data_IF_278236996767
#
_entry.id   IF_278236996767
#
_cell.length_a   1.000
_cell.length_b   1.000
_cell.length_c   1.000
_cell.angle_alpha   90.00
_cell.angle_beta   90.00
_cell.angle_gamma   90.00
#
_symmetry.space_group_name_H-M   'P 1'
#
loop_
_entity.id
_entity.type
_entity.pdbx_description
1 polymer ?
#
# COMPACT_ATOMS: atom_id res chain seq x y z
N UNK A 1 13.61 23.49 -38.48
CA UNK A 1 13.05 22.72 -37.10
C UNK A 1 14.19 23.10 -36.07
N UNK A 2 14.02 23.97 -34.86
CA UNK A 2 15.38 24.22 -34.02
C UNK A 2 14.53 23.03 -32.73
N UNK A 3 15.51 22.37 -32.74
CA UNK A 3 15.22 21.47 -30.96
C UNK A 3 15.35 22.64 -29.95
N UNK A 4 14.63 23.05 -29.01
CA UNK A 4 14.59 22.94 -28.02
C UNK A 4 15.31 22.00 -27.01
N UNK A 5 15.99 22.05 -26.79
CA UNK A 5 17.29 21.49 -25.53
C UNK A 5 16.66 22.15 -24.61
N UNK A 6 15.99 21.75 -23.52
CA UNK A 6 15.72 21.57 -22.30
C UNK A 6 16.29 21.59 -21.39
N UNK A 7 17.73 21.66 -20.69
CA UNK A 7 18.65 21.23 -19.66
C UNK A 7 17.47 21.21 -18.51
N UNK A 8 17.19 20.05 -18.05
CA UNK A 8 16.88 20.31 -16.74
C UNK A 8 18.12 20.11 -15.21
N UNK A 9 19.22 21.25 -15.48
CA UNK A 9 20.12 20.84 -14.63
C UNK A 9 20.41 22.22 -13.90
N UNK A 10 19.50 23.04 -13.24
CA UNK A 10 18.78 24.11 -12.54
C UNK A 10 18.16 23.54 -11.32
N UNK A 11 18.96 23.26 -9.89
CA UNK A 11 17.94 22.85 -8.75
C UNK A 11 17.38 23.97 -8.43
N UNK A 12 16.93 25.25 -8.70
CA UNK A 12 16.06 26.30 -8.45
C UNK A 12 14.61 26.42 -9.22
N UNK A 13 14.33 25.53 -10.38
CA UNK A 13 13.20 25.24 -10.80
C UNK A 13 12.22 24.20 -10.09
N UNK A 14 12.47 23.88 -8.91
CA UNK A 14 11.66 22.82 -8.30
C UNK A 14 10.42 23.66 -8.08
N UNK A 15 9.40 23.51 -9.12
CA UNK A 15 8.25 23.57 -8.26
C UNK A 15 7.75 23.30 -7.67
N UNK A 16 7.30 23.70 -6.18
CA UNK A 16 6.04 22.99 -4.99
C UNK A 16 5.41 22.05 -5.95
N UNK A 17 5.42 20.68 -5.83
CA UNK A 17 4.63 19.73 -6.82
C UNK A 17 3.50 19.74 -5.66
N UNK A 18 2.05 19.86 -6.49
CA UNK A 18 1.01 19.77 -5.59
C UNK A 18 0.85 18.48 -4.20
N UNK A 19 0.44 18.97 -3.61
CA UNK A 19 0.02 17.98 -2.24
C UNK A 19 -1.10 16.46 -2.88
N UNK A 20 -0.35 15.52 -2.99
CA UNK A 20 -1.10 14.43 -2.90
C UNK A 20 -2.47 14.35 -2.63
N UNK A 21 -3.81 15.04 -2.22
CA UNK A 21 -4.92 15.11 -1.80
C UNK A 21 -5.90 13.79 -2.51
N UNK A 22 -7.09 13.53 -1.81
CA UNK A 22 -7.71 12.79 -2.32
C UNK A 22 -8.63 13.27 -3.56
N UNK A 23 -8.59 13.95 -3.69
CA UNK A 23 -9.21 14.93 -5.19
C UNK A 23 -8.10 14.46 -6.13
N UNK A 24 -6.87 14.70 -6.00
CA UNK A 24 -6.14 14.75 -6.93
C UNK A 24 -5.57 13.37 -7.39
N UNK A 25 -5.17 12.64 -6.55
CA UNK A 25 -5.58 11.33 -6.53
C UNK A 25 -6.61 10.20 -7.17
N UNK A 26 -7.79 10.96 -7.24
CA UNK A 26 -9.09 10.69 -7.86
C UNK A 26 -8.65 10.90 -9.50
N UNK A 27 -8.46 12.10 -9.85
CA UNK A 27 -7.97 13.03 -11.02
C UNK A 27 -6.94 11.76 -11.95
N UNK A 28 -5.89 11.38 -10.74
CA UNK A 28 -5.08 10.58 -11.16
C UNK A 28 -5.74 9.23 -11.91
N UNK A 29 -5.99 8.80 -11.16
CA UNK A 29 -6.64 7.55 -11.37
C UNK A 29 -8.03 7.64 -12.79
N UNK A 30 -8.58 8.79 -12.57
CA UNK A 30 -9.04 8.75 -13.90
C UNK A 30 -8.77 9.19 -14.95
N UNK A 31 -7.30 9.92 -15.28
CA UNK A 31 -6.98 10.32 -15.94
C UNK A 31 -6.09 8.96 -16.75
N UNK A 32 -5.69 7.99 -16.25
CA UNK A 32 -5.27 6.80 -16.76
C UNK A 32 -6.35 5.58 -17.06
N UNK A 33 -7.83 5.99 -16.69
CA UNK A 33 -9.28 5.17 -16.92
C UNK A 33 -9.07 3.86 -16.10
N UNK A 34 -8.44 4.53 -14.78
CA UNK A 34 -8.56 2.80 -14.48
C UNK A 34 -9.95 2.32 -14.09
N UNK A 35 -9.85 0.95 -14.03
CA UNK A 35 -10.99 0.21 -14.13
C UNK A 35 -11.97 0.33 -12.91
N UNK A 36 -12.65 0.36 -12.98
CA UNK A 36 -14.42 0.86 -11.17
C UNK A 36 -13.44 -0.22 -10.45
N UNK A 37 -13.62 -1.58 -10.76
CA UNK A 37 -13.21 -2.45 -9.74
C UNK A 37 -11.64 -2.60 -8.79
N UNK A 38 -10.66 -2.07 -9.62
CA UNK A 38 -9.28 -1.74 -9.63
C UNK A 38 -9.56 -0.40 -8.09
N UNK A 39 -10.19 0.58 -8.60
CA UNK A 39 -10.28 1.83 -7.77
C UNK A 39 -10.86 1.23 -6.71
N UNK A 40 -12.08 0.89 -6.93
CA UNK A 40 -12.85 0.32 -5.29
C UNK A 40 -11.48 -0.79 -5.07
N UNK A 41 -10.50 -1.60 -4.80
CA UNK A 41 -9.73 -2.31 -4.74
C UNK A 41 -8.52 -1.60 -3.96
N UNK A 42 -8.54 -0.40 -4.61
CA UNK A 42 -7.36 0.73 -4.06
C UNK A 42 -7.97 1.30 -2.85
N UNK A 43 -9.69 1.81 -3.09
CA UNK A 43 -9.87 2.44 -1.63
C UNK A 43 -10.26 1.13 -0.76
N UNK A 44 -10.59 0.03 -0.74
CA UNK A 44 -10.31 -1.10 0.58
C UNK A 44 -9.26 -0.91 1.17
N UNK A 45 -8.03 -0.70 0.26
CA UNK A 45 -6.63 -0.83 0.64
C UNK A 45 -6.63 0.28 1.44
N UNK A 46 -7.16 1.61 0.85
CA UNK A 46 -6.53 2.59 1.35
C UNK A 46 -7.03 3.03 3.02
N UNK A 47 -8.64 2.01 3.57
CA UNK A 47 -9.28 2.60 4.66
C UNK A 47 -8.43 0.99 5.41
N UNK A 48 -8.03 0.39 5.12
CA UNK A 48 -7.08 -0.98 5.87
C UNK A 48 -5.74 0.37 6.27
N UNK A 49 -4.99 0.40 5.22
CA UNK A 49 -3.62 1.33 5.50
C UNK A 49 -3.67 1.98 6.56
N UNK A 50 -4.65 3.11 6.45
CA UNK A 50 -4.90 4.36 7.25
C UNK A 50 -5.42 3.77 8.88
N UNK A 51 -5.67 2.39 9.02
CA UNK A 51 -6.36 1.89 10.10
C UNK A 51 -4.98 1.30 10.60
N UNK A 52 -4.24 0.73 10.14
CA UNK A 52 -3.19 -0.12 10.53
C UNK A 52 -2.49 1.09 10.97
N UNK A 53 -2.40 2.06 10.47
CA UNK A 53 -1.33 3.48 10.40
C UNK A 53 -1.86 4.20 11.79
N UNK A 54 -3.33 4.76 11.98
CA UNK A 54 -4.00 4.80 13.54
C UNK A 54 -3.21 4.21 14.53
N UNK A 55 -3.73 3.14 14.10
CA UNK A 55 -3.34 1.76 15.56
C UNK A 55 -1.40 2.06 16.05
N UNK A 56 -1.02 1.81 15.53
CA UNK A 56 0.33 2.40 15.35
C UNK A 56 1.05 3.76 16.12
N UNK A 57 0.26 4.07 15.50
CA UNK A 57 0.41 6.00 15.87
C UNK A 57 -0.34 5.94 17.53
N UNK A 58 -1.11 5.30 17.62
CA UNK A 58 -1.72 5.02 18.75
C UNK A 58 -1.01 4.32 20.09
N UNK A 59 -0.31 3.51 19.72
CA UNK A 59 0.96 3.12 20.03
C UNK A 59 2.41 3.55 20.04
N UNK A 60 2.36 4.95 19.68
CA UNK A 60 3.47 5.61 19.73
C UNK A 60 4.54 5.54 18.65
N UNK A 61 4.16 5.00 17.43
CA UNK A 61 5.11 5.19 16.52
C UNK A 61 4.14 6.16 15.37
N UNK A 62 5.14 6.76 14.63
CA UNK A 62 5.08 7.97 14.17
C UNK A 62 5.22 7.36 11.88
N UNK A 63 4.32 7.94 11.09
CA UNK A 63 4.08 7.62 10.19
C UNK A 63 3.46 8.93 9.12
N UNK A 64 4.10 9.02 8.29
CA UNK A 64 3.14 9.96 7.37
C UNK A 64 1.98 9.29 6.90
N UNK A 65 0.87 9.95 7.29
CA UNK A 65 -0.56 9.55 7.46
C UNK A 65 -0.97 10.03 5.87
N UNK A 66 -0.66 10.62 5.54
CA UNK A 66 -1.07 11.48 3.93
C UNK A 66 -0.15 10.64 2.84
N UNK A 67 1.18 10.18 2.98
CA UNK A 67 1.80 9.37 2.21
C UNK A 67 0.78 8.47 2.46
N UNK A 68 1.17 7.18 3.39
CA UNK A 68 0.25 6.12 3.54
C UNK A 68 -0.92 6.41 2.53
N UNK A 69 -2.05 7.13 2.83
CA UNK A 69 -3.24 7.16 2.16
C UNK A 69 -3.18 7.53 0.86
N UNK A 70 -2.15 8.73 0.32
CA UNK A 70 -1.71 8.80 -1.24
C UNK A 70 -1.15 7.42 -1.75
N UNK A 71 -0.33 6.81 -1.30
CA UNK A 71 0.16 5.79 -1.75
C UNK A 71 -0.69 4.61 -1.82
N UNK A 72 -1.57 4.10 -0.82
CA UNK A 72 -2.80 3.34 -0.96
C UNK A 72 -3.84 3.77 -2.55
N UNK A 73 -3.59 4.66 -2.17
CA UNK A 73 -4.94 5.41 -3.33
C UNK A 73 -4.46 4.85 -4.78
N UNK A 74 -3.19 5.08 -4.79
CA UNK A 74 -2.52 5.01 -6.24
C UNK A 74 -1.63 3.95 -6.49
N UNK A 75 -1.62 3.10 -5.68
CA UNK A 75 -0.23 1.56 -5.85
C UNK A 75 -0.35 0.43 -6.80
N UNK A 76 -1.90 0.69 -7.53
CA UNK A 76 -2.48 0.41 -8.39
C UNK A 76 -2.95 1.20 -9.79
N UNK A 77 -1.94 2.30 -9.52
CA UNK A 77 -2.27 3.46 -11.11
C UNK A 77 -2.21 2.82 -12.44
N UNK A 78 -0.88 2.35 -12.06
CA UNK A 78 -0.65 1.31 -13.92
C UNK A 78 -1.11 -0.25 -14.08
N UNK A 79 -1.85 -0.38 -13.08
CA UNK A 79 -2.78 -1.78 -13.23
C UNK A 79 -2.91 -2.25 -14.78
N UNK A 80 -3.29 -1.71 -15.37
CA UNK A 80 -3.32 -2.11 -17.04
C UNK A 80 -1.85 -2.25 -17.76
N UNK A 81 -0.97 -1.66 -17.37
CA UNK A 81 0.75 -2.52 -17.83
C UNK A 81 1.19 -3.33 -17.57
N UNK A 82 2.35 -3.77 -18.00
CA UNK A 82 2.79 -4.95 -17.73
C UNK A 82 4.14 -4.50 -16.46
N UNK A 83 4.05 -5.17 -15.52
CA UNK A 83 5.43 -4.69 -14.85
C UNK A 83 4.40 -3.71 -13.14
N UNK A 84 3.42 -3.41 -13.45
CA UNK A 84 2.39 -2.43 -13.49
C UNK A 84 3.48 -1.63 -12.15
N UNK A 85 4.01 -2.37 -10.57
CA UNK A 85 4.56 -1.63 -9.65
C UNK A 85 5.45 -1.12 -9.99
N UNK A 86 6.11 -1.19 -11.05
CA UNK A 86 7.71 -0.51 -11.60
C UNK A 86 7.35 0.54 -12.48
N UNK A 87 6.53 0.20 -13.07
CA UNK A 87 5.58 1.21 -14.07
C UNK A 87 5.10 2.18 -13.58
N UNK A 88 4.37 2.33 -12.84
CA UNK A 88 3.58 3.29 -11.36
C UNK A 88 4.73 3.71 -10.68
N UNK A 89 5.55 3.10 -10.27
CA UNK A 89 6.63 3.94 -9.42
C UNK A 89 7.59 5.17 -10.44
N UNK A 90 8.15 4.47 -11.46
CA UNK A 90 8.79 4.98 -12.61
C UNK A 90 8.08 6.38 -12.93
N UNK A 91 6.65 6.15 -13.34
CA UNK A 91 5.62 7.10 -13.44
C UNK A 91 5.88 8.43 -12.51
N UNK A 92 5.38 8.22 -11.20
CA UNK A 92 5.45 9.33 -9.80
C UNK A 92 6.93 9.46 -9.58
N UNK A 93 7.95 8.58 -9.69
CA UNK A 93 9.60 9.57 -9.46
C UNK A 93 9.38 10.49 -10.85
N UNK A 94 9.05 10.60 -12.05
CA UNK A 94 9.44 11.44 -13.49
C UNK A 94 8.50 12.44 -12.72
N UNK A 95 7.28 12.45 -11.94
CA UNK A 95 6.05 13.64 -11.41
C UNK A 95 6.88 14.24 -10.34
N UNK A 96 7.70 13.93 -10.06
CA UNK A 96 8.82 14.18 -8.86
C UNK A 96 8.26 13.63 -7.71
N UNK A 97 7.12 12.89 -7.37
CA UNK A 97 7.43 12.17 -5.83
C UNK A 97 7.94 10.46 -5.61
N UNK A 98 9.08 11.55 -5.31
CA UNK A 98 10.06 10.00 -5.16
C UNK A 98 9.46 9.10 -3.80
N UNK A 99 8.51 9.52 -2.70
CA UNK A 99 8.25 8.59 -1.64
C UNK A 99 6.95 8.16 -2.01
N UNK A 100 6.21 8.62 -2.93
CA UNK A 100 4.81 7.63 -3.57
C UNK A 100 5.73 6.60 -4.48
N UNK A 101 6.40 7.25 -5.32
CA UNK A 101 7.19 6.07 -6.48
C UNK A 101 8.04 4.65 -5.62
N UNK A 102 8.06 5.31 -4.35
CA UNK A 102 8.78 4.13 -3.29
C UNK A 102 7.76 3.55 -3.08
N UNK A 103 6.81 3.74 -2.38
CA UNK A 103 5.21 2.98 -2.38
C UNK A 103 4.72 2.05 -3.24
N UNK A 104 4.62 2.63 -4.69
CA UNK A 104 3.85 1.87 -5.67
C UNK A 104 5.11 0.95 -6.36
N UNK A 105 6.05 1.41 -6.04
CA UNK A 105 7.19 0.16 -6.83
C UNK A 105 7.10 -1.11 -5.82
N UNK A 106 6.95 -0.97 -4.64
CA UNK A 106 6.98 -1.90 -3.54
C UNK A 106 6.19 -2.39 -3.13
N UNK A 107 4.86 -2.37 -3.95
CA UNK A 107 3.85 -2.90 -3.10
C UNK A 107 3.38 -4.44 -3.29
N UNK A 108 4.68 -4.94 -4.62
CA UNK A 108 4.38 -6.44 -4.90
C UNK A 108 5.63 -6.63 -4.23
N UNK A 109 6.64 -6.74 -3.55
CA UNK A 109 7.13 -6.75 -2.92
C UNK A 109 8.61 -6.17 -2.30
N UNK A 110 8.71 -5.57 -0.90
CA UNK A 110 9.39 -4.74 -0.26
C UNK A 110 11.17 -5.00 -0.49
N UNK A 111 12.11 -4.01 -0.40
CA UNK A 111 13.29 -4.02 -0.79
C UNK A 111 13.64 -4.53 0.65
N UNK A 112 13.66 -3.91 1.50
CA UNK A 112 13.89 -4.41 2.89
C UNK A 112 12.46 -4.65 3.62
N UNK A 113 12.21 -5.53 5.22
CA UNK A 113 11.31 -5.92 5.82
C UNK A 113 11.24 -4.93 6.95
N UNK A 114 11.42 -3.63 6.88
CA UNK A 114 10.95 -2.38 7.70
C UNK A 114 9.90 -1.95 7.61
N UNK A 115 9.34 -1.70 9.00
CA UNK A 115 8.35 -1.44 9.16
C UNK A 115 8.19 0.47 8.96
N UNK A 116 8.23 1.04 7.29
CA UNK A 116 7.83 2.13 6.91
C UNK A 116 6.36 2.51 6.29
N UNK A 117 5.93 3.26 5.66
CA UNK A 117 4.59 3.83 4.66
C UNK A 117 4.67 2.63 3.75
N UNK A 118 5.33 2.00 3.01
CA UNK A 118 5.47 1.25 2.03
C UNK A 118 5.30 0.09 2.94
N UNK A 119 5.66 -0.57 3.51
CA UNK A 119 5.18 -1.56 4.65
C UNK A 119 3.64 -1.86 4.89
N UNK A 120 3.54 -0.48 5.23
CA UNK A 120 2.12 -0.52 5.44
C UNK A 120 1.08 -1.06 4.41
N UNK A 121 1.11 0.39 3.19
CA UNK A 121 0.70 -0.49 2.05
C UNK A 121 0.59 -1.58 1.51
N UNK A 122 1.48 -2.23 1.40
CA UNK A 122 2.18 -3.63 1.51
C UNK A 122 1.52 -4.25 1.98
N UNK A 123 1.45 -4.34 2.92
CA UNK A 123 0.38 -5.53 4.25
C UNK A 123 -0.90 -5.32 4.27
N UNK A 124 -1.58 -3.88 3.93
CA UNK A 124 -2.94 -3.71 3.33
C UNK A 124 -3.71 -3.92 2.30
N UNK A 125 -2.55 -3.93 1.17
CA UNK A 125 -2.96 -4.90 -0.35
C UNK A 125 -2.98 -6.37 0.11
N UNK A 126 -2.26 -7.27 0.64
CA UNK A 126 -1.85 -8.70 1.33
C UNK A 126 -3.40 -8.94 1.68
N UNK A 127 -4.06 -8.28 2.98
CA UNK A 127 -4.79 -8.56 3.50
C UNK A 127 -6.50 -7.90 2.77
N UNK A 128 -5.83 -7.86 1.55
CA UNK A 128 -7.47 -7.57 0.60
C UNK A 128 -7.71 -8.05 -0.90
N UNK A 129 -8.87 -8.66 -0.94
CA UNK A 129 -8.63 -9.20 -1.80
C UNK A 129 -10.06 -9.35 -2.72
N UNK A 130 -9.94 -8.37 -3.86
CA UNK A 130 -11.06 -7.30 -4.73
C UNK A 130 -11.19 -6.58 -3.73
N UNK A 131 -12.91 -6.44 -2.33
CA UNK A 131 -12.71 -5.40 -1.62
C UNK A 131 -12.87 -5.73 -0.61
N UNK A 132 -12.71 -7.15 -0.19
CA UNK A 132 -13.13 -8.22 1.32
C UNK A 132 -11.50 -8.13 1.49
N UNK A 133 -11.52 -8.24 3.27
CA UNK A 133 -10.49 -8.69 3.90
C UNK A 133 -10.46 -10.53 4.03
N UNK A 134 -9.25 -10.52 3.76
CA UNK A 134 -8.61 -12.28 3.76
C UNK A 134 -7.60 -11.88 4.50
N UNK A 135 -7.40 -13.60 5.09
CA UNK A 135 -6.08 -13.83 5.87
C UNK A 135 -4.72 -13.75 4.45
N UNK A 136 -3.84 -13.60 4.86
CA UNK A 136 -2.25 -13.33 4.28
C UNK A 136 -2.25 -15.17 3.22
N UNK A 137 -2.59 -16.09 4.25
CA UNK A 137 -2.90 -17.57 3.99
C UNK A 137 -3.57 -17.59 2.55
N UNK A 138 -5.34 -16.89 2.63
CA UNK A 138 -5.93 -17.12 1.39
C UNK A 138 -5.17 -16.59 0.43
N UNK A 139 -5.13 -15.05 0.53
CA UNK A 139 -4.43 -14.74 -0.51
C UNK A 139 -3.64 -14.70 -1.13
N UNK A 140 -2.83 -15.90 -0.26
CA UNK A 140 -1.34 -16.13 -1.28
C UNK A 140 -1.82 -17.28 -1.73
N UNK A 141 -2.69 -18.15 -0.86
CA UNK A 141 -3.03 -19.50 -1.88
C UNK A 141 -3.86 -19.24 -3.15
N UNK A 142 -4.88 -18.24 -2.95
CA UNK A 142 -5.77 -18.18 -4.24
C UNK A 142 -4.92 -17.30 -5.30
N UNK A 143 -3.43 -16.87 -5.02
CA UNK A 143 -2.96 -16.56 -5.99
C UNK A 143 -1.44 -17.36 -6.85
N UNK A 144 -1.51 -18.39 -5.77
CA UNK A 144 -0.26 -19.70 -6.45
C UNK A 144 -0.54 -19.83 -7.72
N UNK A 145 -1.51 -20.58 -8.06
CA UNK A 145 -1.93 -20.47 -9.28
C UNK A 145 -1.43 -19.54 -10.57
N UNK A 146 -1.16 -18.67 -10.58
CA UNK A 146 -0.95 -17.21 -11.48
C UNK A 146 0.43 -17.45 -12.01
N UNK A 147 1.19 -17.93 -10.59
CA UNK A 147 2.88 -18.41 -10.83
C UNK A 147 2.98 -18.87 -12.09
N UNK A 148 3.54 -19.42 -12.85
CA UNK A 148 3.59 -19.90 -13.75
C UNK A 148 5.35 -20.53 -14.02
N UNK A 149 6.23 -19.77 -12.93
CA UNK A 149 7.68 -20.32 -13.59
C UNK A 149 8.32 -20.15 -12.21
N UNK A 150 9.01 -20.93 -11.74
CA UNK A 150 9.99 -21.15 -10.33
C UNK A 150 10.35 -20.06 -10.04
N UNK A 151 10.90 -19.01 -10.55
CA UNK A 151 11.10 -17.71 -10.59
C UNK A 151 9.88 -16.71 -9.62
N UNK A 152 8.85 -17.23 -9.98
CA UNK A 152 7.63 -16.34 -9.83
C UNK A 152 7.02 -16.74 -8.97
N UNK A 153 7.00 -18.24 -8.53
CA UNK A 153 6.55 -18.79 -7.13
C UNK A 153 7.73 -18.28 -6.03
N UNK A 154 8.90 -18.29 -6.52
CA UNK A 154 10.17 -17.75 -5.46
C UNK A 154 9.67 -16.55 -4.63
N UNK A 155 9.57 -15.66 -5.75
CA UNK A 155 9.31 -14.24 -5.52
C UNK A 155 7.75 -14.55 -4.56
N UNK A 156 6.65 -14.99 -5.16
CA UNK A 156 5.95 -15.31 -4.51
C UNK A 156 5.86 -15.85 -2.89
N UNK A 157 6.83 -16.47 -2.69
CA UNK A 157 6.85 -17.19 -1.66
C UNK A 157 7.75 -16.13 -0.59
N UNK A 158 8.55 -15.27 -0.62
CA UNK A 158 9.40 -14.59 -0.65
C UNK A 158 8.36 -13.48 -0.12
N UNK A 159 7.13 -12.95 -0.70
CA UNK A 159 6.06 -12.07 -0.54
C UNK A 159 5.28 -12.17 0.51
N UNK A 160 5.00 -13.78 0.26
CA UNK A 160 4.38 -14.27 2.07
C UNK A 160 4.87 -14.31 3.09
N UNK A 161 6.31 -14.61 2.81
CA UNK A 161 6.94 -14.20 4.39
C UNK A 161 6.93 -12.89 4.60
N UNK A 162 7.76 -12.05 3.94
CA UNK A 162 7.57 -10.68 3.95
C UNK A 162 5.95 -10.27 5.07
N UNK A 163 4.95 -10.55 4.06
CA UNK A 163 3.78 -10.23 4.67
C UNK A 163 3.53 -10.43 6.23
N UNK A 164 3.90 -11.85 6.23
CA UNK A 164 3.29 -12.75 7.48
C UNK A 164 4.36 -11.92 8.48
N UNK A 165 5.88 -11.25 8.49
CA UNK A 165 6.63 -10.69 9.10
C UNK A 165 6.23 -9.84 9.65
N UNK A 166 5.82 -8.95 8.98
CA UNK A 166 5.13 -7.88 9.16
C UNK A 166 4.07 -7.76 9.83
N UNK A 167 3.14 -8.60 9.40
CA UNK A 167 1.58 -8.84 10.38
C UNK A 167 2.13 -9.44 12.06
N UNK A 168 3.08 -9.77 12.05
CA UNK A 168 3.89 -10.71 13.35
C UNK A 168 4.28 -9.24 14.03
N UNK A 169 4.96 -8.47 13.36
CA UNK A 169 5.58 -7.26 13.86
C UNK A 169 4.59 -6.12 14.36
N UNK A 170 3.21 -5.84 13.69
CA UNK A 170 2.31 -4.88 13.95
C UNK A 170 1.44 -5.63 14.86
N UNK A 171 0.80 -6.99 15.07
CA UNK A 171 0.75 -7.68 15.98
C UNK A 171 1.01 -7.54 17.21
N UNK A 172 2.47 -7.19 17.57
CA UNK A 172 3.00 -7.38 18.93
C UNK A 172 3.25 -6.01 19.23
N UNK A 173 3.30 -4.89 18.12
CA UNK A 173 3.75 -3.48 18.75
C UNK A 173 2.18 -3.56 19.06
N UNK A 174 0.58 -3.75 18.27
CA UNK A 174 -0.21 -2.92 19.08
C UNK A 174 -1.15 -3.97 20.28
N UNK A 175 -0.44 -5.06 20.58
CA UNK A 175 -1.18 -6.03 21.20
C UNK A 175 -2.03 -6.49 20.60
N UNK A 176 -2.28 -6.79 19.58
CA UNK A 176 -3.46 -7.24 18.63
C UNK A 176 -3.44 -8.87 18.11
N UNK A 177 -4.32 -9.42 17.30
CA UNK A 177 -4.36 -10.28 16.48
C UNK A 177 -4.66 -9.80 15.33
N UNK A 178 -4.41 -10.23 14.35
CA UNK A 178 -4.65 -9.67 12.93
C UNK A 178 -5.15 -11.12 11.99
N UNK A 179 -6.70 -11.37 12.79
CA UNK A 179 -7.46 -12.66 11.79
C UNK A 179 -8.90 -12.08 11.34
N UNK A 180 -8.79 -13.11 10.43
CA UNK A 180 -10.34 -13.04 9.49
C UNK A 180 -11.48 -13.61 10.77
N UNK A 181 -11.06 -13.99 12.02
CA UNK A 181 -12.14 -14.40 12.62
C UNK A 181 -12.20 -14.52 13.78
N UNK A 182 -13.44 -13.96 15.03
CA UNK A 182 -13.06 -13.50 16.29
C UNK A 182 -11.90 -13.58 17.37
N UNK A 183 -12.00 -12.75 18.33
CA UNK A 183 -11.43 -12.05 19.09
C UNK A 183 -10.80 -11.45 20.25
N UNK A 184 -10.18 -11.78 21.06
CA UNK A 184 -10.28 -11.59 22.39
C UNK A 184 -8.82 -10.44 22.65
N UNK A 185 -9.63 -9.23 22.93
CA UNK A 185 -8.07 -8.15 23.23
C UNK A 185 -7.91 -7.90 24.56
N UNK A 186 -6.30 -7.53 24.88
CA UNK A 186 -6.24 -7.02 26.46
C UNK A 186 -5.74 -5.70 25.88
N UNK A 187 -6.43 -4.76 27.28
CA UNK A 187 -6.69 -3.55 27.46
C UNK A 187 -5.83 -2.61 27.10
N UNK A 188 -5.69 -1.64 26.49
CA UNK A 188 -5.26 0.07 26.17
C UNK A 188 -6.14 0.83 25.43
N UNK A 189 -7.02 1.26 25.46
CA UNK A 189 -7.76 2.48 24.93
C UNK A 189 -9.20 2.40 24.30
N UNK A 190 -10.16 2.56 24.93
CA UNK A 190 -11.41 1.95 24.47
C UNK A 190 -11.95 2.49 22.87
N UNK A 191 -11.27 3.58 23.05
CA UNK A 191 -11.56 4.58 21.41
C UNK A 191 -10.87 3.95 20.11
N UNK A 192 -9.51 3.58 20.19
CA UNK A 192 -8.85 2.46 19.24
C UNK A 192 -9.71 1.45 19.18
N UNK A 193 -10.58 1.08 20.13
CA UNK A 193 -11.07 -0.55 20.24
C UNK A 193 -12.51 -0.61 19.29
N UNK A 194 -12.85 1.08 19.32
CA UNK A 194 -14.33 0.62 18.17
C UNK A 194 -13.49 1.02 17.20
N UNK A 195 -13.10 1.91 16.65
CA UNK A 195 -12.04 1.93 15.37
C UNK A 195 -12.07 0.67 15.03
N UNK A 196 -11.31 -0.37 15.67
CA UNK A 196 -11.18 -1.87 15.49
C UNK A 196 -11.86 -2.93 15.51
N UNK A 197 -13.43 -2.97 16.46
CA UNK A 197 -14.07 -3.63 16.09
C UNK A 197 -14.78 -3.21 15.09
N UNK A 198 -15.26 -2.23 14.31
CA UNK A 198 -15.77 -1.41 13.12
C UNK A 198 -15.16 -2.16 11.76
N UNK A 199 -13.53 -2.35 12.14
CA UNK A 199 -12.61 -3.05 10.81
C UNK A 199 -12.24 -4.39 11.25
N UNK A 200 -12.10 -4.75 12.15
CA UNK A 200 -11.55 -6.46 12.45
C UNK A 200 -12.30 -7.00 13.52
N UNK A 201 -13.71 -6.62 13.33
CA UNK A 201 -15.07 -8.01 13.72
C UNK A 201 -16.02 -7.98 12.91
N UNK A 202 -16.09 -9.32 12.16
CA UNK A 202 -17.43 -9.23 11.89
C UNK A 202 -17.39 -10.81 12.69
#
# INVERSE_FOLDING_TARGET
MKKINISFSDPSYILPHPELNDGLCLRLRNAVSLPRHVQAHSDAVTELACCLCNMLESNGYIFDQKLVRSGALLHDIARLQRHHAKTGGELFLQLGYPEISQIISQHHGLLEATLDEAAIVFLADKLIQETQRVTIEKRFADSMSKCKSPEARKAHEQQLEQARKLQDIIQSLCHITLSSGGQTYTTGAEKSLNLVRRYFII
#
